data_IF_819198074221
#
_entry.id   IF_819198074221
#
_cell.length_a   1.000
_cell.length_b   1.000
_cell.length_c   1.000
_cell.angle_alpha   90.00
_cell.angle_beta   90.00
_cell.angle_gamma   90.00
#
_symmetry.space_group_name_H-M   'P 1'
#
loop_
_entity.id
_entity.type
_entity.pdbx_description
1 polymer ?
#
# COMPACT_ATOMS: atom_id res chain seq x y z
N UNK A 1 -9.22 1.92 -54.91
CA UNK A 1 -9.69 1.57 -53.15
C UNK A 1 -8.39 0.69 -52.44
N UNK A 2 -7.53 1.18 -51.63
CA UNK A 2 -6.99 -0.02 -50.99
C UNK A 2 -6.21 0.79 -49.89
N UNK A 3 -7.18 0.72 -48.89
CA UNK A 3 -7.26 1.14 -47.32
C UNK A 3 -5.45 0.74 -46.57
N UNK A 4 -4.73 1.82 -46.30
CA UNK A 4 -3.23 1.56 -45.49
C UNK A 4 -3.56 0.62 -43.94
N UNK A 5 -3.56 -0.59 -44.22
CA UNK A 5 -3.67 -1.17 -42.66
C UNK A 5 -2.16 -0.46 -41.99
N UNK A 6 -2.66 0.28 -41.20
CA UNK A 6 -1.22 0.17 -40.19
C UNK A 6 -1.23 -1.01 -39.40
N UNK A 7 -0.52 -1.74 -39.79
CA UNK A 7 0.39 -2.90 -38.63
C UNK A 7 0.43 -2.20 -37.66
N UNK A 8 0.11 -1.73 -36.49
CA UNK A 8 0.83 -1.52 -35.30
C UNK A 8 1.48 -2.78 -34.85
N UNK A 9 2.51 -3.03 -34.91
CA UNK A 9 3.92 -3.82 -34.90
C UNK A 9 3.53 -3.82 -33.24
N UNK A 10 3.70 -5.03 -32.54
CA UNK A 10 3.62 -4.96 -31.34
C UNK A 10 5.08 -4.82 -30.53
N UNK A 11 6.29 -4.51 -31.37
CA UNK A 11 7.61 -4.78 -30.98
C UNK A 11 7.73 -3.02 -30.57
N UNK A 12 6.91 -1.86 -31.51
CA UNK A 12 7.27 -0.65 -31.55
C UNK A 12 6.80 -0.36 -29.97
N UNK A 13 5.38 -0.70 -29.59
CA UNK A 13 4.99 -0.54 -28.39
C UNK A 13 6.38 -0.48 -27.18
N UNK A 14 6.34 -1.97 -27.47
CA UNK A 14 7.78 -2.06 -26.25
C UNK A 14 8.34 -1.17 -25.60
N UNK A 15 9.30 -1.30 -27.43
CA UNK A 15 10.31 -0.22 -27.58
C UNK A 15 10.16 1.31 -26.54
N UNK A 16 9.21 1.69 -26.89
CA UNK A 16 8.40 3.25 -26.28
C UNK A 16 8.29 3.24 -24.64
N UNK A 17 8.16 1.90 -24.22
CA UNK A 17 7.66 1.89 -22.98
C UNK A 17 9.14 1.62 -22.26
N UNK A 18 10.15 1.28 -22.17
CA UNK A 18 11.46 1.22 -21.67
C UNK A 18 12.15 2.40 -21.77
N UNK A 19 11.93 3.88 -22.35
CA UNK A 19 12.15 4.92 -21.75
C UNK A 19 11.32 5.52 -20.85
N UNK A 20 10.55 5.20 -20.78
CA UNK A 20 9.30 5.89 -20.04
C UNK A 20 9.57 5.62 -18.74
N UNK A 21 9.83 4.53 -18.60
CA UNK A 21 10.01 3.58 -17.34
C UNK A 21 10.80 3.78 -16.53
N UNK A 22 12.00 4.38 -17.10
CA UNK A 22 13.05 4.73 -16.99
C UNK A 22 13.87 6.31 -16.49
N UNK A 23 12.89 6.93 -17.18
CA UNK A 23 12.71 8.51 -16.66
C UNK A 23 11.94 8.32 -15.55
N UNK A 24 10.73 8.04 -15.18
CA UNK A 24 9.86 8.20 -14.04
C UNK A 24 10.43 7.77 -12.65
N UNK A 25 11.46 6.50 -12.92
CA UNK A 25 12.56 6.17 -11.62
C UNK A 25 13.56 6.89 -11.79
N UNK A 26 14.18 7.77 -12.99
CA UNK A 26 15.24 8.38 -11.75
C UNK A 26 14.48 10.05 -11.47
N UNK A 27 13.34 10.27 -12.40
CA UNK A 27 12.44 11.64 -11.17
C UNK A 27 11.96 11.35 -10.19
N UNK A 28 11.57 10.54 -9.59
CA UNK A 28 10.95 10.07 -8.53
C UNK A 28 11.69 10.36 -7.19
N UNK A 29 11.12 11.26 -6.56
CA UNK A 29 11.85 12.03 -5.25
C UNK A 29 11.43 10.92 -3.92
N UNK A 30 12.31 9.92 -3.84
CA UNK A 30 12.41 8.71 -2.82
C UNK A 30 11.94 9.08 -1.46
N UNK A 31 12.78 10.03 -1.20
CA UNK A 31 12.99 10.48 -0.40
C UNK A 31 11.31 11.11 0.54
N UNK A 32 10.66 12.24 -0.70
CA UNK A 32 8.99 12.57 -0.43
C UNK A 32 7.95 11.03 -0.60
N UNK A 33 8.89 10.25 -1.44
CA UNK A 33 7.60 8.64 -1.44
C UNK A 33 7.87 7.83 0.16
N UNK A 34 9.31 8.09 0.80
CA UNK A 34 9.10 7.76 2.13
C UNK A 34 8.32 8.24 3.17
N UNK A 35 8.21 9.73 3.04
CA UNK A 35 7.45 10.54 3.85
C UNK A 35 6.30 10.68 3.47
N UNK A 36 5.58 9.93 2.42
CA UNK A 36 3.88 9.68 2.21
C UNK A 36 3.90 8.43 2.55
N UNK A 37 4.63 7.18 2.79
CA UNK A 37 4.83 5.84 3.01
C UNK A 37 4.49 5.93 4.72
N UNK A 38 5.51 7.13 5.28
CA UNK A 38 5.53 6.70 6.67
C UNK A 38 3.72 7.35 7.15
N UNK A 39 3.28 8.60 6.82
CA UNK A 39 1.82 9.25 6.33
C UNK A 39 0.66 7.91 6.33
N UNK A 40 0.70 7.83 5.43
CA UNK A 40 -0.55 6.37 5.00
C UNK A 40 -0.19 4.99 5.81
N UNK A 41 1.15 4.97 6.13
CA UNK A 41 1.18 4.08 7.30
C UNK A 41 0.69 3.92 8.62
N UNK A 42 0.94 5.22 9.12
CA UNK A 42 -0.24 6.18 10.14
C UNK A 42 -1.49 5.49 10.45
N UNK A 43 -2.04 6.73 9.31
CA UNK A 43 -3.81 6.48 8.86
C UNK A 43 -3.75 5.18 8.63
N UNK A 44 -3.07 4.36 8.08
CA UNK A 44 -3.98 3.31 7.62
C UNK A 44 -3.88 1.87 9.30
N UNK A 45 -2.83 2.26 10.28
CA UNK A 45 -3.09 1.13 11.66
C UNK A 45 -3.76 2.15 12.54
N UNK A 46 -4.03 3.38 12.80
CA UNK A 46 -4.75 3.48 13.23
C UNK A 46 -6.33 4.09 12.85
N UNK A 47 -6.75 3.60 11.46
CA UNK A 47 -7.75 3.93 11.23
C UNK A 47 -8.27 2.33 11.07
N UNK A 48 -7.80 1.63 10.90
CA UNK A 48 -7.69 0.26 11.32
C UNK A 48 -7.68 -0.54 12.72
N UNK A 49 -7.26 -0.05 13.73
CA UNK A 49 -7.28 -0.24 14.85
C UNK A 49 -8.93 0.45 15.35
N UNK A 50 -9.39 1.83 15.28
CA UNK A 50 -10.46 1.89 15.78
C UNK A 50 -11.26 1.64 14.52
N UNK A 51 -11.67 0.68 13.75
CA UNK A 51 -12.80 0.43 12.92
C UNK A 51 -12.84 -0.62 13.35
N UNK A 52 -12.14 -1.39 13.88
CA UNK A 52 -11.79 -3.05 14.46
C UNK A 52 -12.88 -3.47 15.48
N UNK A 53 -12.32 -1.74 16.49
CA UNK A 53 -12.92 -2.15 17.65
C UNK A 53 -14.03 -1.05 17.82
N UNK A 54 -14.53 -0.13 16.57
CA UNK A 54 -15.81 0.07 16.84
C UNK A 54 -17.24 -0.67 15.86
N UNK A 55 -16.66 -1.07 15.11
CA UNK A 55 -17.49 -1.94 14.16
C UNK A 55 -17.48 -3.28 14.75
N UNK A 56 -16.15 -3.96 15.30
CA UNK A 56 -16.14 -5.98 15.28
C UNK A 56 -16.24 -6.32 16.95
N UNK A 57 -16.00 -5.03 17.57
CA UNK A 57 -16.26 -5.38 18.89
C UNK A 57 -15.03 -5.65 20.04
N UNK A 58 -13.80 -6.10 18.57
CA UNK A 58 -12.27 -6.68 18.70
C UNK A 58 -11.70 -5.76 20.02
N UNK A 59 -10.83 -6.57 20.23
CA UNK A 59 -9.72 -5.29 20.50
C UNK A 59 -8.62 -4.65 19.68
N UNK A 60 -8.81 -3.17 19.76
CA UNK A 60 -7.64 -2.55 19.08
C UNK A 60 -6.47 -3.16 18.49
N UNK A 61 -6.00 -3.85 19.20
CA UNK A 61 -4.46 -4.42 19.28
C UNK A 61 -4.35 -5.29 18.38
N UNK A 62 -5.78 -5.77 17.95
CA UNK A 62 -5.89 -7.15 17.17
C UNK A 62 -5.09 -7.02 15.83
N UNK A 63 -4.96 -5.69 14.81
CA UNK A 63 -4.16 -5.78 13.64
C UNK A 63 -3.08 -5.90 14.29
N UNK A 64 -2.26 -5.09 15.26
CA UNK A 64 -1.34 -5.00 15.62
C UNK A 64 -0.57 -6.43 15.80
N UNK A 65 -1.34 -7.05 16.80
CA UNK A 65 -1.35 -8.46 16.79
C UNK A 65 -0.64 -9.31 15.68
N UNK A 66 -1.45 -9.26 14.33
CA UNK A 66 -1.42 -9.99 13.09
C UNK A 66 -0.43 -9.61 12.63
N UNK A 67 -0.18 -8.19 12.56
CA UNK A 67 1.30 -8.05 11.58
C UNK A 67 2.66 -8.40 12.78
N UNK A 68 2.55 -8.30 13.89
CA UNK A 68 3.72 -8.71 15.28
C UNK A 68 3.76 -10.55 14.37
N UNK A 69 2.79 -10.85 14.40
CA UNK A 69 2.79 -12.76 14.00
C UNK A 69 3.76 -13.01 13.00
N UNK A 70 3.61 -11.53 12.02
CA UNK A 70 4.42 -12.28 10.72
C UNK A 70 6.36 -12.72 10.86
N UNK A 71 6.71 -11.77 12.14
CA UNK A 71 7.69 -11.79 12.63
C UNK A 71 8.32 -12.62 14.17
N UNK A 72 7.03 -13.08 14.79
CA UNK A 72 7.03 -13.62 15.80
C UNK A 72 6.44 -14.86 15.78
N UNK A 73 5.78 -15.61 14.62
CA UNK A 73 4.82 -16.27 14.97
C UNK A 73 3.34 -16.14 15.24
N UNK A 74 2.47 -17.34 15.00
CA UNK A 74 0.98 -17.35 15.29
C UNK A 74 0.66 -17.29 16.72
N UNK A 75 1.46 -17.57 17.40
CA UNK A 75 1.70 -18.04 18.56
C UNK A 75 0.88 -16.74 19.44
N UNK A 76 1.72 -15.36 18.88
CA UNK A 76 1.43 -14.01 19.54
C UNK A 76 -0.63 -13.83 19.21
N UNK A 77 -1.08 -14.35 18.28
CA UNK A 77 -2.32 -14.32 17.69
C UNK A 77 -3.73 -14.39 19.11
N UNK A 78 -3.41 -15.41 19.65
CA UNK A 78 -4.68 -15.87 21.06
C UNK A 78 -5.11 -14.45 21.25
N UNK A 79 -6.28 -14.57 21.34
CA UNK A 79 -7.16 -13.45 22.68
C UNK A 79 -6.47 -13.68 24.35
N UNK A 80 -5.93 -12.93 25.18
CA UNK A 80 -6.60 -11.71 24.90
C UNK A 80 -5.18 -10.23 24.25
N UNK A 81 -6.12 -9.91 23.19
CA UNK A 81 -5.03 -9.18 22.11
C UNK A 81 -5.13 -7.96 23.31
N UNK A 82 -4.11 -7.92 24.33
CA UNK A 82 -3.40 -6.42 25.17
C UNK A 82 -2.52 -5.60 24.21
N UNK A 83 -2.47 -4.49 24.40
CA UNK A 83 -0.61 -3.84 24.17
C UNK A 83 0.15 -4.69 25.15
N UNK A 84 1.06 -4.93 24.16
CA UNK A 84 2.62 -5.16 24.63
C UNK A 84 3.49 -4.72 23.65
N UNK A 85 4.46 -4.39 24.44
CA UNK A 85 5.30 -3.25 23.68
C UNK A 85 6.37 -4.06 22.92
N UNK A 86 6.52 -5.23 22.92
CA UNK A 86 7.49 -6.37 22.38
C UNK A 86 6.73 -6.37 20.96
N UNK A 87 5.59 -6.52 21.17
CA UNK A 87 4.31 -7.18 19.94
C UNK A 87 4.78 -5.64 19.32
N UNK A 88 4.25 -4.65 19.60
CA UNK A 88 3.98 -3.34 19.19
C UNK A 88 5.01 -3.00 18.22
N UNK A 89 6.99 -2.98 18.87
CA UNK A 89 7.71 -2.24 18.05
C UNK A 89 7.78 -3.78 16.65
N UNK A 90 7.37 -4.48 16.74
CA UNK A 90 7.62 -5.81 15.77
C UNK A 90 6.65 -5.50 14.51
N UNK A 91 5.59 -5.36 15.17
CA UNK A 91 4.70 -5.21 14.43
C UNK A 91 4.85 -3.36 13.41
N UNK A 92 5.28 -2.35 14.11
CA UNK A 92 6.02 -1.24 13.62
C UNK A 92 6.98 -1.55 12.94
N UNK A 93 8.10 -2.12 12.99
CA UNK A 93 9.45 -2.53 12.68
C UNK A 93 8.45 -2.97 10.79
N UNK A 94 7.09 -4.30 10.91
CA UNK A 94 7.07 -4.77 9.60
C UNK A 94 6.27 -3.86 8.91
N UNK A 95 5.24 -3.62 9.69
CA UNK A 95 4.16 -2.47 8.92
C UNK A 95 4.64 -1.37 8.11
N UNK A 96 5.94 -0.38 8.83
CA UNK A 96 6.59 0.37 7.96
C UNK A 96 7.36 0.06 6.98
N UNK A 97 8.02 -0.95 7.43
CA UNK A 97 8.97 -1.68 5.95
C UNK A 97 8.26 -1.97 4.93
N UNK A 98 6.94 -2.35 5.25
CA UNK A 98 6.02 -2.63 3.76
C UNK A 98 5.69 -1.41 3.26
N UNK A 99 4.62 -0.25 3.90
CA UNK A 99 4.61 0.72 3.58
C UNK A 99 5.49 1.59 3.33
N UNK A 100 6.70 1.55 3.51
CA UNK A 100 7.81 1.92 2.81
C UNK A 100 8.04 1.36 0.98
N UNK A 101 7.68 0.40 1.16
CA UNK A 101 8.34 -0.22 0.04
C UNK A 101 7.00 -0.29 -0.80
N UNK A 102 5.60 -0.40 -0.53
CA UNK A 102 4.74 0.20 -1.11
C UNK A 102 4.59 1.87 -1.63
N UNK A 103 5.32 2.37 -1.03
CA UNK A 103 5.08 3.81 -1.43
C UNK A 103 6.02 4.17 -2.76
N UNK A 104 7.86 3.48 -2.78
CA UNK A 104 8.45 3.58 -3.59
C UNK A 104 8.16 2.69 -4.99
N UNK A 105 7.28 1.91 -4.51
CA UNK A 105 6.21 1.07 -6.05
C UNK A 105 5.65 2.39 -6.33
N UNK A 106 4.60 2.83 -5.25
CA UNK A 106 3.59 3.64 -6.41
C UNK A 106 4.20 4.90 -7.05
N UNK A 107 5.12 5.62 -5.87
CA UNK A 107 5.38 6.58 -6.65
C UNK A 107 5.58 6.80 -8.07
N UNK A 108 6.80 6.42 -8.53
CA UNK A 108 7.35 6.67 -10.12
C UNK A 108 6.10 6.42 -11.28
N UNK A 109 4.75 5.54 -10.86
CA UNK A 109 3.56 5.75 -11.42
C UNK A 109 2.92 6.85 -11.42
N UNK A 110 3.12 7.51 -10.21
CA UNK A 110 2.39 9.02 -10.71
C UNK A 110 3.12 10.04 -10.63
N UNK A 111 4.64 10.24 -10.67
CA UNK A 111 5.64 11.41 -10.98
C UNK A 111 5.23 12.42 -11.47
N UNK A 112 4.42 11.99 -12.67
CA UNK A 112 4.12 13.19 -13.49
C UNK A 112 2.67 13.47 -13.71
N UNK A 113 1.44 12.93 -13.21
CA UNK A 113 0.77 12.59 -13.28
C UNK A 113 -0.36 13.75 -12.13
N UNK A 114 -1.38 14.28 -13.03
CA UNK A 114 -2.68 15.06 -12.23
C UNK A 114 -3.30 14.53 -10.80
N UNK A 115 -3.61 15.81 -9.76
CA UNK A 115 -3.50 15.01 -8.46
C UNK A 115 -4.75 13.97 -8.70
N UNK A 116 -6.06 14.22 -9.36
CA UNK A 116 -7.08 12.98 -9.73
C UNK A 116 -6.65 11.78 -10.41
N UNK A 117 -5.54 11.82 -11.45
CA UNK A 117 -5.55 10.76 -11.95
C UNK A 117 -4.46 10.03 -10.38
N UNK A 118 -3.89 10.40 -9.84
CA UNK A 118 -2.55 10.33 -8.77
C UNK A 118 -3.76 8.97 -7.64
N UNK A 119 -5.01 9.95 -7.31
CA UNK A 119 -5.83 9.56 -6.44
C UNK A 119 -6.88 7.89 -7.00
N UNK A 120 -6.87 8.20 -7.84
CA UNK A 120 -7.77 7.33 -8.98
C UNK A 120 -6.67 5.81 -9.09
N UNK A 121 -5.20 5.89 -8.87
CA UNK A 121 -4.36 4.92 -9.12
C UNK A 121 -3.57 4.59 -7.73
N UNK A 122 -3.73 5.39 -6.42
CA UNK A 122 -3.84 4.96 -5.64
C UNK A 122 -4.98 4.11 -4.77
N UNK A 123 -5.98 4.38 -5.08
CA UNK A 123 -7.50 3.44 -4.75
C UNK A 123 -7.27 2.18 -5.21
N UNK A 124 -6.72 2.24 -6.85
CA UNK A 124 -6.64 1.43 -7.30
C UNK A 124 -5.19 0.05 -6.82
N UNK A 125 -4.59 0.60 -6.32
CA UNK A 125 -3.05 0.52 -5.71
C UNK A 125 -3.40 0.10 -4.48
N UNK A 126 -3.59 0.49 -3.07
CA UNK A 126 -4.41 0.13 -2.06
C UNK A 126 -5.23 -0.91 -2.73
N UNK A 127 -6.30 -1.40 -3.42
CA UNK A 127 -6.99 -2.67 -3.26
C UNK A 127 -6.27 -3.76 -4.06
N UNK A 128 -4.95 -3.40 -4.98
CA UNK A 128 -4.03 -4.56 -5.45
C UNK A 128 -3.13 -5.00 -3.94
N UNK A 129 -2.80 -3.78 -3.53
CA UNK A 129 -2.16 -4.23 -1.54
C UNK A 129 -3.06 -5.24 -1.33
N UNK A 130 -4.41 -5.21 -0.46
CA UNK A 130 -4.99 -6.10 0.08
C UNK A 130 -5.41 -7.17 -1.10
N UNK A 131 -5.66 -7.34 -1.93
CA UNK A 131 -5.54 -8.64 -2.66
C UNK A 131 -4.29 -9.18 -2.27
N UNK A 132 -3.16 -8.66 -2.74
CA UNK A 132 -1.95 -9.40 -2.32
C UNK A 132 -1.85 -9.60 -0.50
N UNK A 133 -1.79 -8.98 -0.31
CA UNK A 133 -1.48 -8.82 1.48
C UNK A 133 -2.52 -10.23 2.12
N UNK A 134 -4.47 -10.00 1.25
CA UNK A 134 -5.30 -10.77 1.89
C UNK A 134 -5.63 -12.79 1.20
N UNK A 135 -4.78 -12.43 0.23
CA UNK A 135 -4.77 -13.84 -0.84
C UNK A 135 -3.49 -13.99 -1.44
N UNK A 136 -2.31 -13.42 -1.31
CA UNK A 136 -1.53 -14.18 -1.99
C UNK A 136 -0.23 -14.79 -0.26
N UNK A 137 -0.71 -13.36 0.48
CA UNK A 137 0.24 -13.34 1.46
C UNK A 137 -0.08 -14.73 2.39
N UNK A 138 -1.39 -15.06 2.30
CA UNK A 138 -1.74 -16.37 3.20
C UNK A 138 -1.14 -17.65 2.75
N UNK A 139 -0.71 -17.78 1.68
CA UNK A 139 -0.02 -18.70 1.49
C UNK A 139 1.33 -19.03 2.68
N UNK A 140 1.61 -18.01 3.21
CA UNK A 140 2.82 -17.49 4.03
C UNK A 140 2.56 -17.49 5.32
N UNK A 141 1.47 -16.54 5.44
CA UNK A 141 0.56 -16.00 6.80
C UNK A 141 -0.80 -16.37 6.44
N UNK A 142 -1.16 -17.79 6.91
CA UNK A 142 -2.28 -18.14 6.97
C UNK A 142 -3.46 -17.42 7.50
N UNK A 143 -3.34 -16.75 9.23
CA UNK A 143 -4.12 -15.93 9.70
C UNK A 143 -4.35 -14.80 8.97
N UNK A 144 -3.59 -14.56 7.89
CA UNK A 144 -4.51 -13.25 7.50
C UNK A 144 -5.68 -13.34 6.67
N UNK A 145 -6.22 -14.56 6.45
CA UNK A 145 -7.69 -15.07 6.04
C UNK A 145 -8.58 -14.13 7.42
N UNK A 146 -8.33 -14.14 8.76
CA UNK A 146 -9.25 -13.59 9.57
C UNK A 146 -9.62 -12.01 9.18
N UNK A 147 -8.69 -11.50 8.71
CA UNK A 147 -8.82 -10.02 7.96
C UNK A 147 -9.22 -9.78 6.49
N UNK A 148 -9.92 -10.62 6.16
CA UNK A 148 -10.93 -10.76 4.26
C UNK A 148 -11.53 -9.99 5.01
N UNK A 149 -12.36 -9.07 5.11
CA UNK A 149 -13.21 -7.80 5.75
C UNK A 149 -13.47 -7.15 5.07
N UNK A 150 -14.56 -6.11 5.21
CA UNK A 150 -14.89 -4.78 4.40
C UNK A 150 -13.88 -3.63 5.30
N UNK A 151 -13.75 -3.85 6.40
CA UNK A 151 -12.99 -3.27 7.51
C UNK A 151 -11.52 -2.75 6.30
N UNK A 152 -10.98 -3.90 6.50
CA UNK A 152 -9.75 -3.99 5.75
C UNK A 152 -8.95 -3.59 4.65
N UNK A 153 -10.34 -3.82 3.84
CA UNK A 153 -10.25 -3.31 2.04
C UNK A 153 -10.83 -1.51 2.24
N UNK A 154 -11.45 -1.25 3.20
CA UNK A 154 -11.62 0.61 3.61
C UNK A 154 -10.34 1.12 3.71
N UNK A 155 -9.95 0.40 4.82
CA UNK A 155 -8.25 0.78 5.30
C UNK A 155 -7.13 0.84 4.15
N UNK A 156 -7.40 0.29 2.95
CA UNK A 156 -6.03 -0.28 2.11
C UNK A 156 -6.47 0.87 0.96
N UNK A 157 -7.56 1.20 1.10
CA UNK A 157 -7.90 2.47 -0.42
C UNK A 157 -7.69 3.78 0.31
N UNK A 158 -7.68 3.91 1.32
CA UNK A 158 -7.98 4.65 2.65
C UNK A 158 -6.28 5.26 2.58
N UNK A 159 -5.57 3.76 2.55
CA UNK A 159 -4.19 4.00 2.47
C UNK A 159 -3.13 4.79 1.56
N UNK A 160 -3.99 4.19 -0.03
CA UNK A 160 -3.60 4.28 -1.48
C UNK A 160 -3.62 5.74 -1.57
N UNK A 161 -5.05 5.99 -1.35
CA UNK A 161 -5.26 7.98 -1.42
C UNK A 161 -4.56 8.40 -0.97
N UNK A 162 -4.18 8.11 0.88
CA UNK A 162 -3.27 9.19 1.22
C UNK A 162 -1.98 9.35 1.51
N UNK A 163 -1.52 7.97 0.68
CA UNK A 163 -0.58 7.99 -0.45
C UNK A 163 0.03 8.85 -1.32
N UNK A 164 -0.92 8.22 -2.33
CA UNK A 164 -0.77 9.51 -3.59
C UNK A 164 -0.83 11.03 -3.25
N UNK A 165 -1.94 11.05 -1.99
CA UNK A 165 -2.54 12.63 -2.30
C UNK A 165 -1.10 13.53 -1.44
N UNK A 166 -0.80 12.83 -0.21
CA UNK A 166 0.78 13.04 0.27
C UNK A 166 1.70 13.17 -0.74
N UNK A 167 2.06 12.13 -1.44
CA UNK A 167 3.26 12.07 -2.35
C UNK A 167 3.15 13.46 -3.36
N UNK A 168 1.82 13.36 -3.90
CA UNK A 168 1.54 14.75 -4.97
C UNK A 168 1.88 16.27 -4.66
N UNK A 169 1.06 16.21 -3.57
CA UNK A 169 1.13 17.86 -2.55
C UNK A 169 2.69 17.98 -2.13
N UNK A 170 3.93 16.93 -1.84
CA UNK A 170 4.65 17.15 -1.55
C UNK A 170 5.38 17.57 -2.69
N UNK A 171 5.30 16.97 -3.69
CA UNK A 171 6.41 17.14 -4.93
C UNK A 171 6.03 18.60 -5.86
N UNK A 172 4.27 18.69 -5.56
CA UNK A 172 3.90 19.88 -5.44
C UNK A 172 4.65 21.30 -5.06
N UNK A 173 5.49 21.16 -3.83
CA UNK A 173 6.06 22.34 -3.25
C UNK A 173 7.40 21.83 -3.01
N UNK A 174 7.90 20.96 -3.87
CA UNK A 174 9.56 20.80 -3.80
C UNK A 174 10.04 21.40 -5.38
N UNK A 175 10.37 22.49 -5.64
CA UNK A 175 11.08 23.25 -6.45
C UNK A 175 12.23 21.88 -7.70
#
# INVERSE_FOLDING_TARGET
MSEGRESSDPGDAMSGMAPILGRRLKQSAWGLAAIAGFIAGVVFILLEMAMVWLFQGMSPWAPVRMIAAIGMGPEVLPPPASFAIDLTLVAMVVHFTLSLVYAWLLAPIIEEVGLIKALGAGLLFGLAIYLVNFYLFTAMFPWFEMARNWITIFAHLVFGAVLAVSYCLARQRSP
#
